data_IF_845945641747
#
_entry.id   IF_845945641747
#
_cell.length_a   1.000
_cell.length_b   1.000
_cell.length_c   1.000
_cell.angle_alpha   90.00
_cell.angle_beta   90.00
_cell.angle_gamma   90.00
#
_symmetry.space_group_name_H-M   'P 1'
#
loop_
_entity.id
_entity.type
_entity.pdbx_description
1 polymer ?
#
# COMPACT_ATOMS: atom_id res chain seq x y z
N UNK A 1 -27.04 -2.81 3.31
CA UNK A 1 -27.10 -2.39 1.86
C UNK A 1 -28.25 -2.73 1.09
N UNK A 2 -28.51 -1.49 0.08
CA UNK A 2 -29.69 -1.13 -0.67
C UNK A 2 -31.12 -2.03 -0.39
N UNK A 3 -32.23 -1.04 0.23
CA UNK A 3 -33.49 -1.09 0.65
C UNK A 3 -33.97 -0.40 -0.44
N UNK A 4 -34.28 -0.83 -2.02
CA UNK A 4 -35.31 -0.38 -2.49
C UNK A 4 -36.64 -0.12 -2.24
N UNK A 5 -37.74 1.15 -1.71
CA UNK A 5 -38.36 0.84 -1.52
C UNK A 5 -39.43 2.04 -1.88
N UNK A 6 -40.32 1.59 -3.28
CA UNK A 6 -41.20 2.72 -3.73
C UNK A 6 -40.89 3.49 -4.82
N UNK A 7 -41.93 4.15 -5.60
CA UNK A 7 -41.80 4.62 -6.72
C UNK A 7 -41.42 6.19 -6.89
N UNK A 8 -41.07 6.59 -5.49
CA UNK A 8 -41.13 8.04 -5.34
C UNK A 8 -39.73 8.88 -3.94
N UNK A 9 -39.03 8.04 -4.28
CA UNK A 9 -37.71 8.09 -3.21
C UNK A 9 -36.55 8.82 -4.17
N UNK A 10 -36.22 10.05 -4.55
CA UNK A 10 -34.73 10.67 -4.78
C UNK A 10 -33.78 10.04 -3.76
N UNK A 11 -32.88 9.53 -4.41
CA UNK A 11 -31.69 9.00 -3.76
C UNK A 11 -31.55 10.13 -2.48
N UNK A 12 -31.80 9.59 -1.03
CA UNK A 12 -31.25 9.99 0.37
C UNK A 12 -29.92 9.57 0.25
N UNK A 13 -28.98 10.05 -0.09
CA UNK A 13 -27.59 9.78 0.43
C UNK A 13 -27.83 9.91 2.13
N UNK A 14 -27.73 9.20 2.39
CA UNK A 14 -27.45 8.79 4.09
C UNK A 14 -26.27 9.43 4.69
N UNK A 15 -26.55 10.69 5.41
CA UNK A 15 -25.61 11.63 6.01
C UNK A 15 -25.07 10.91 6.76
N UNK A 16 -25.49 10.09 7.68
CA UNK A 16 -25.20 8.76 8.23
C UNK A 16 -23.63 8.00 8.10
N UNK A 17 -23.35 7.99 6.24
CA UNK A 17 -22.11 7.38 6.16
C UNK A 17 -21.09 7.85 6.18
N UNK A 18 -20.95 9.70 5.41
CA UNK A 18 -19.95 10.45 5.46
C UNK A 18 -19.76 10.56 6.69
N UNK A 19 -20.32 11.18 7.90
CA UNK A 19 -19.91 11.10 9.73
C UNK A 19 -19.29 9.92 9.59
N UNK A 20 -19.70 8.50 9.27
CA UNK A 20 -18.63 7.71 9.90
C UNK A 20 -17.58 7.55 9.21
N UNK A 21 -17.46 7.68 8.35
CA UNK A 21 -16.38 7.73 7.48
C UNK A 21 -15.44 8.81 7.73
N UNK A 22 -15.66 10.02 8.09
CA UNK A 22 -14.79 11.12 8.52
C UNK A 22 -14.52 10.22 10.41
N UNK A 23 -15.18 10.11 10.74
CA UNK A 23 -14.86 9.68 12.47
C UNK A 23 -13.97 8.47 12.45
N UNK A 24 -14.12 7.71 11.49
CA UNK A 24 -12.83 6.89 10.87
C UNK A 24 -11.96 7.12 10.51
N UNK A 25 -11.04 8.71 10.66
CA UNK A 25 -9.73 9.02 10.13
C UNK A 25 -9.31 8.53 8.90
N UNK A 26 -9.84 7.41 8.61
CA UNK A 26 -9.13 6.21 7.22
C UNK A 26 -8.22 7.16 6.60
N UNK A 27 -9.42 7.97 5.46
CA UNK A 27 -9.20 8.57 4.39
C UNK A 27 -8.20 10.12 4.96
N UNK A 28 -8.06 10.60 5.80
CA UNK A 28 -7.50 11.43 6.67
C UNK A 28 -5.91 10.92 7.04
N UNK A 29 -5.59 9.46 7.27
CA UNK A 29 -4.52 8.95 6.97
C UNK A 29 -3.57 8.74 5.87
N UNK A 30 -4.50 8.37 4.62
CA UNK A 30 -4.17 7.65 4.08
C UNK A 30 -4.02 9.17 3.07
N UNK A 31 -4.60 10.43 3.27
CA UNK A 31 -4.22 11.69 2.43
C UNK A 31 -2.98 12.31 3.29
N UNK A 32 -2.69 11.74 4.40
CA UNK A 32 -1.59 12.36 4.45
C UNK A 32 -0.28 11.53 4.68
N UNK A 33 -0.53 10.37 4.76
CA UNK A 33 0.89 9.63 3.83
C UNK A 33 1.01 9.85 1.90
N UNK A 34 -0.09 10.06 1.35
CA UNK A 34 0.01 10.28 -0.12
C UNK A 34 0.98 12.22 -0.13
N UNK A 35 0.07 13.16 0.79
CA UNK A 35 1.12 14.34 0.72
C UNK A 35 2.26 14.77 0.89
N UNK A 36 2.50 13.34 1.79
CA UNK A 36 4.17 13.62 2.46
C UNK A 36 4.89 12.93 1.48
N UNK A 37 4.65 11.65 0.66
CA UNK A 37 5.14 10.91 -0.03
C UNK A 37 5.67 11.75 -1.44
N UNK A 38 4.65 12.53 -1.91
CA UNK A 38 4.44 13.92 -2.94
C UNK A 38 5.27 15.02 -2.62
N UNK A 39 5.48 15.37 -1.79
CA UNK A 39 6.21 16.44 -1.22
C UNK A 39 7.87 16.08 -1.21
N UNK A 40 8.22 14.88 -0.69
CA UNK A 40 9.33 14.23 -1.24
C UNK A 40 10.14 14.02 -2.16
N UNK A 41 8.96 13.17 -3.13
CA UNK A 41 9.73 12.63 -4.73
C UNK A 41 9.69 14.51 -5.05
N UNK A 42 8.93 15.02 -4.88
CA UNK A 42 8.77 16.89 -5.72
C UNK A 42 10.41 17.37 -4.84
N UNK A 43 10.87 17.47 -3.94
CA UNK A 43 11.85 18.01 -3.31
C UNK A 43 13.12 16.68 -3.64
N UNK A 44 12.73 15.97 -4.17
CA UNK A 44 13.81 14.77 -5.17
C UNK A 44 14.26 14.78 -6.45
N UNK A 45 13.04 15.10 -7.66
CA UNK A 45 13.27 15.53 -8.50
C UNK A 45 13.07 16.54 -9.39
N UNK A 46 12.24 17.66 -8.53
CA UNK A 46 11.91 19.35 -9.20
C UNK A 46 13.15 20.05 -8.58
N UNK A 47 13.59 19.17 -7.37
CA UNK A 47 14.51 20.51 -6.20
C UNK A 47 15.94 20.29 -6.17
N UNK A 48 15.90 18.28 -6.71
CA UNK A 48 17.29 18.06 -6.50
C UNK A 48 18.22 18.01 -5.33
N UNK A 49 17.20 17.92 -4.21
CA UNK A 49 17.61 18.25 -2.92
C UNK A 49 17.20 16.52 -1.92
N UNK A 50 18.31 16.50 -1.61
CA UNK A 50 18.20 14.89 -0.31
C UNK A 50 17.47 15.01 0.54
N UNK A 51 16.49 14.29 1.18
CA UNK A 51 15.73 13.82 2.20
C UNK A 51 15.83 13.32 3.18
N UNK A 52 15.64 13.11 4.12
CA UNK A 52 16.03 11.97 5.78
C UNK A 52 14.35 11.34 5.95
N UNK A 53 14.31 10.50 5.84
CA UNK A 53 12.90 10.23 6.33
C UNK A 53 12.77 9.15 7.76
N UNK A 54 12.64 9.97 8.87
CA UNK A 54 12.47 8.93 9.94
C UNK A 54 11.15 9.07 10.72
N UNK A 55 10.85 8.58 11.84
CA UNK A 55 10.01 8.23 12.65
C UNK A 55 10.23 7.74 14.14
N UNK A 56 9.30 7.16 15.20
CA UNK A 56 9.91 7.35 16.25
C UNK A 56 11.49 6.15 16.37
N UNK A 57 10.67 4.65 16.11
CA UNK A 57 11.29 3.38 15.46
C UNK A 57 12.01 3.43 14.18
N UNK A 58 11.56 3.98 13.52
CA UNK A 58 11.89 3.89 11.67
C UNK A 58 11.18 2.67 11.25
N UNK A 59 9.95 1.75 11.68
CA UNK A 59 9.98 0.61 10.73
C UNK A 59 8.31 0.78 10.20
N UNK A 60 7.34 1.17 11.00
CA UNK A 60 6.30 1.58 10.38
C UNK A 60 6.11 2.72 9.36
N UNK A 61 5.90 4.17 10.43
CA UNK A 61 5.19 5.32 9.28
C UNK A 61 6.84 5.31 8.25
N UNK A 62 8.19 5.22 8.64
CA UNK A 62 9.40 5.65 7.22
C UNK A 62 9.18 4.44 6.24
N UNK A 63 8.83 3.50 6.24
CA UNK A 63 8.42 2.41 5.24
C UNK A 63 7.74 2.61 4.69
N UNK A 64 6.41 3.45 5.14
CA UNK A 64 5.02 4.04 3.92
C UNK A 64 5.38 4.96 3.42
N UNK A 65 6.33 5.98 3.49
CA UNK A 65 6.42 7.18 3.50
C UNK A 65 7.58 6.79 2.60
N UNK A 66 8.54 6.13 2.60
CA UNK A 66 9.98 6.30 1.76
C UNK A 66 9.43 5.24 0.49
N UNK A 67 8.79 4.26 0.61
CA UNK A 67 8.43 3.32 -0.56
C UNK A 67 7.47 3.95 -1.48
N UNK A 68 6.18 4.96 -0.67
CA UNK A 68 5.39 5.47 -1.55
C UNK A 68 6.22 6.57 -2.18
N UNK A 69 7.18 7.18 -1.73
CA UNK A 69 7.93 8.41 -2.47
C UNK A 69 8.92 7.86 -3.79
N UNK A 70 9.09 6.45 -3.30
CA UNK A 70 10.44 5.59 -4.65
C UNK A 70 9.26 5.42 -5.54
N UNK A 71 7.69 4.68 -5.15
CA UNK A 71 6.88 4.51 -6.22
C UNK A 71 6.30 5.63 -7.00
N UNK A 72 6.43 6.70 -6.59
CA UNK A 72 5.72 7.55 -7.60
C UNK A 72 6.84 8.25 -8.47
N UNK A 73 8.35 8.24 -7.62
CA UNK A 73 9.61 8.86 -8.47
C UNK A 73 10.16 8.07 -9.39
N UNK A 74 10.28 6.90 -9.07
CA UNK A 74 10.97 5.64 -10.27
C UNK A 74 9.62 4.56 -11.17
N UNK A 75 9.85 4.77 -11.97
CA UNK A 75 8.70 3.66 -12.80
C UNK A 75 9.04 2.19 -12.91
N UNK A 76 10.62 1.69 -12.02
CA UNK A 76 10.60 0.42 -12.26
C UNK A 76 10.11 -0.15 -10.83
N UNK A 77 10.12 1.04 -9.83
CA UNK A 77 9.50 0.28 -8.72
C UNK A 77 7.42 -0.39 -8.88
N UNK A 78 6.84 0.29 -10.00
CA UNK A 78 5.60 0.46 -10.79
C UNK A 78 5.51 -1.20 -11.30
N UNK A 79 6.30 -1.57 -11.62
CA UNK A 79 6.49 -3.09 -12.31
C UNK A 79 6.09 -4.24 -11.57
N UNK A 80 6.04 -5.66 -11.88
CA UNK A 80 5.49 -6.41 -10.84
C UNK A 80 7.34 -6.59 -9.81
N UNK A 81 7.86 -6.77 -10.76
CA UNK A 81 9.69 -7.11 -9.88
C UNK A 81 10.14 -6.07 -9.23
N UNK A 82 9.99 -5.00 -9.66
CA UNK A 82 10.24 -4.07 -8.99
C UNK A 82 9.09 -3.62 -7.82
N UNK A 83 8.36 -3.67 -7.99
CA UNK A 83 7.54 -3.83 -6.20
C UNK A 83 7.40 -4.76 -5.64
N UNK A 84 7.53 -5.48 -5.92
CA UNK A 84 8.17 -7.11 -5.13
C UNK A 84 9.16 -6.64 -4.34
N UNK A 85 10.36 -6.33 -5.35
CA UNK A 85 11.86 -5.74 -4.85
C UNK A 85 11.46 -4.25 -3.51
N UNK A 86 10.45 -3.69 -3.88
CA UNK A 86 10.38 -2.79 -3.61
C UNK A 86 9.79 -3.14 -1.94
N UNK A 87 9.15 -3.86 -1.63
CA UNK A 87 8.37 -4.46 -0.96
C UNK A 87 9.68 -5.67 0.53
N UNK A 88 9.75 -6.14 -0.33
CA UNK A 88 10.86 -6.88 0.11
C UNK A 88 12.24 -6.18 1.17
N UNK A 89 12.77 -5.48 0.44
CA UNK A 89 13.89 -4.28 0.99
C UNK A 89 13.07 -3.11 2.21
N UNK A 90 11.93 -2.40 1.41
CA UNK A 90 11.90 -1.10 2.52
C UNK A 90 10.95 -2.08 3.68
N UNK A 91 10.04 -2.87 3.62
CA UNK A 91 9.37 -3.62 4.74
C UNK A 91 9.68 -4.90 5.29
N UNK A 92 10.29 -6.13 4.30
CA UNK A 92 10.69 -7.30 5.18
C UNK A 92 12.07 -6.74 5.81
N UNK A 93 13.37 -6.37 4.84
CA UNK A 93 14.28 -6.23 5.08
C UNK A 93 14.76 -5.33 6.51
N UNK A 94 13.96 -4.11 5.93
CA UNK A 94 14.51 -2.83 6.89
C UNK A 94 13.03 -3.43 8.12
N UNK A 95 12.71 -4.70 8.83
CA UNK A 95 12.18 -4.53 9.71
C UNK A 95 10.96 -4.28 10.22
N UNK A 96 9.75 -4.16 9.43
CA UNK A 96 8.79 -3.78 9.60
C UNK A 96 8.04 -5.39 10.60
N UNK A 97 7.57 -5.28 11.70
CA UNK A 97 6.91 -5.82 12.37
C UNK A 97 5.33 -7.02 12.03
N UNK A 98 6.10 -7.53 10.86
CA UNK A 98 4.18 -8.06 10.05
C UNK A 98 4.22 -9.05 11.37
N UNK A 99 4.59 -10.28 12.04
CA UNK A 99 3.86 -10.87 12.69
C UNK A 99 2.99 -10.32 13.56
N UNK A 100 3.59 -9.10 14.84
CA UNK A 100 3.15 -8.13 15.58
C UNK A 100 1.45 -7.51 15.42
N UNK A 101 2.27 -6.90 13.89
CA UNK A 101 1.09 -6.06 13.30
C UNK A 101 -0.20 -6.76 12.92
N UNK A 102 0.08 -7.88 12.39
CA UNK A 102 -0.80 -8.71 11.52
C UNK A 102 -1.64 -9.78 12.75
N UNK A 103 -0.74 -9.87 13.64
CA UNK A 103 -1.69 -10.66 14.62
C UNK A 103 -0.99 -12.40 14.27
N UNK A 104 -0.37 -12.72 13.64
CA UNK A 104 0.46 -14.26 13.48
C UNK A 104 0.79 -14.88 14.80
N UNK A 105 -0.26 -15.88 15.07
CA UNK A 105 -0.66 -16.47 16.36
C UNK A 105 0.71 -16.75 16.89
N UNK A 106 1.42 -16.07 17.55
CA UNK A 106 2.29 -16.34 18.54
C UNK A 106 1.58 -16.14 20.19
N UNK A 107 2.10 -17.24 20.79
CA UNK A 107 1.71 -17.38 22.36
C UNK A 107 1.80 -16.21 23.12
N UNK A 108 2.94 -14.87 22.31
CA UNK A 108 3.03 -13.59 23.62
C UNK A 108 2.36 -12.47 22.55
N UNK A 109 1.31 -12.68 22.04
CA UNK A 109 0.26 -11.53 21.42
C UNK A 109 0.28 -10.80 22.01
N UNK A 110 1.04 -9.32 21.99
CA UNK A 110 0.55 -8.45 22.51
C UNK A 110 -0.59 -7.45 21.58
N UNK A 111 -2.15 -7.47 22.03
CA UNK A 111 -3.13 -7.38 21.14
C UNK A 111 -2.82 -5.59 21.14
N UNK A 112 -2.07 -4.91 21.69
CA UNK A 112 -1.70 -3.63 21.69
C UNK A 112 -0.56 -2.94 20.31
N UNK A 113 0.12 -4.05 19.84
CA UNK A 113 1.04 -3.73 18.59
C UNK A 113 0.12 -4.38 16.92
N UNK A 114 -0.87 -4.70 16.77
CA UNK A 114 -1.17 -4.67 16.03
C UNK A 114 -1.84 -3.66 15.45
N UNK A 115 -1.83 -3.35 14.15
CA UNK A 115 -2.33 -2.09 13.62
C UNK A 115 -2.44 -2.09 11.86
N UNK A 116 -2.68 -2.09 11.09
CA UNK A 116 -3.02 -1.92 9.31
C UNK A 116 -1.64 -1.08 8.85
N UNK A 117 -0.55 -1.19 9.19
CA UNK A 117 -0.10 -0.20 8.93
C UNK A 117 0.29 -0.64 7.45
N UNK A 118 0.41 -1.57 6.91
CA UNK A 118 1.04 -2.16 5.61
C UNK A 118 -0.31 -2.08 4.73
N UNK A 119 -1.80 -2.55 5.14
CA UNK A 119 -2.96 -2.16 4.47
C UNK A 119 -3.30 -0.65 4.17
N UNK A 120 -2.74 0.44 5.14
CA UNK A 120 -3.09 1.58 4.92
C UNK A 120 -2.08 1.92 3.37
N UNK A 121 -0.52 1.23 3.55
CA UNK A 121 0.06 1.61 2.05
C UNK A 121 -0.39 0.85 1.18
N UNK A 122 -1.06 -0.34 0.92
CA UNK A 122 -1.74 -0.61 -0.14
C UNK A 122 -2.56 0.39 -0.59
N UNK A 123 -3.91 0.59 0.28
CA UNK A 123 -4.88 1.64 -0.37
C UNK A 123 -4.28 2.63 -0.44
N UNK A 124 -2.92 3.39 -0.12
CA UNK A 124 -1.99 4.45 -0.83
C UNK A 124 -2.07 4.35 -2.05
N UNK A 125 -0.99 2.68 -2.30
CA UNK A 125 -0.98 2.42 -3.96
C UNK A 125 -2.06 1.92 -4.78
N UNK A 126 -3.33 1.70 -4.25
CA UNK A 126 -4.77 1.89 -4.90
C UNK A 126 -5.22 2.92 -5.30
N UNK A 127 -4.77 4.07 -4.44
CA UNK A 127 -5.18 5.42 -4.90
C UNK A 127 -4.29 6.10 -5.81
N UNK A 128 -2.80 5.59 -6.20
CA UNK A 128 -2.30 6.16 -6.97
C UNK A 128 -2.32 5.23 -8.09
N UNK A 129 -2.19 4.41 -7.97
CA UNK A 129 -3.03 3.32 -10.01
C UNK A 129 -4.45 3.94 -9.79
N UNK A 130 -5.15 4.08 -9.30
CA UNK A 130 -6.44 4.69 -9.71
C UNK A 130 -6.73 5.94 -10.41
N UNK A 131 -5.63 6.96 -10.03
CA UNK A 131 -5.47 8.65 -10.73
C UNK A 131 -4.66 8.15 -11.63
N UNK A 132 -3.37 6.53 -11.63
CA UNK A 132 -2.65 6.57 -13.08
C UNK A 132 -2.59 5.48 -13.84
N UNK A 133 -4.10 4.97 -14.35
CA UNK A 133 -4.20 3.29 -14.53
C UNK A 133 -2.95 2.57 -15.56
N UNK A 134 -1.89 3.78 -16.38
CA UNK A 134 -1.79 3.24 -17.20
C UNK A 134 0.03 2.91 -17.16
N UNK A 135 0.64 3.26 -15.33
CA UNK A 135 1.69 4.05 -14.66
C UNK A 135 2.46 2.29 -14.12
N UNK A 136 1.35 1.20 -13.70
CA UNK A 136 1.58 0.38 -13.04
C UNK A 136 1.16 -1.28 -14.01
N UNK A 137 2.24 -1.79 -14.15
CA UNK A 137 2.32 -3.22 -14.87
C UNK A 137 1.29 -4.23 -13.70
N UNK A 138 1.20 -3.88 -12.74
CA UNK A 138 0.51 -4.63 -12.18
C UNK A 138 -1.76 -4.43 -11.66
N UNK A 139 -2.25 -5.29 -11.43
CA UNK A 139 -3.83 -4.67 -11.84
C UNK A 139 -4.23 -4.90 -10.15
N UNK A 140 -5.30 -4.43 -9.91
CA UNK A 140 -6.20 -4.90 -8.57
C UNK A 140 -5.85 -6.17 -7.99
N UNK A 141 -6.26 -7.06 -8.53
CA UNK A 141 -5.81 -8.78 -8.16
C UNK A 141 -4.99 -8.17 -7.33
N UNK A 142 -3.66 -7.92 -7.80
CA UNK A 142 -2.05 -8.24 -7.40
C UNK A 142 -2.50 -7.58 -5.92
N UNK A 143 -3.12 -6.50 -5.58
CA UNK A 143 -2.81 -5.94 -4.47
C UNK A 143 -4.06 -6.77 -3.67
N UNK A 144 -5.10 -6.87 -3.94
CA UNK A 144 -6.17 -7.90 -3.08
C UNK A 144 -5.25 -9.03 -2.55
N UNK A 145 -4.67 -9.77 -3.51
CA UNK A 145 -4.49 -11.28 -3.06
C UNK A 145 -2.99 -10.95 -2.33
N UNK A 146 -1.82 -9.70 -2.46
CA UNK A 146 -0.74 -9.50 -1.18
C UNK A 146 -1.49 -8.89 -0.04
N UNK A 147 -2.85 -8.32 0.01
CA UNK A 147 -3.13 -7.53 1.13
C UNK A 147 -3.95 -9.23 1.92
N UNK A 148 -4.50 -9.86 1.14
CA UNK A 148 -5.15 -11.33 1.84
C UNK A 148 -3.81 -12.15 2.40
N UNK A 149 -2.95 -12.28 1.63
CA UNK A 149 -1.69 -13.37 2.11
C UNK A 149 -0.62 -12.45 2.86
N UNK A 150 -0.67 -11.21 3.70
CA UNK A 150 -0.63 -10.90 5.09
C UNK A 150 -0.53 -11.40 6.11
N UNK A 151 -2.27 -11.71 6.29
CA UNK A 151 -2.53 -12.21 7.18
C UNK A 151 -3.14 -13.80 7.31
N UNK A 152 -2.83 -14.41 5.90
CA UNK A 152 -3.49 -15.87 5.74
C UNK A 152 -2.24 -17.14 6.36
N UNK A 153 -1.04 -16.53 6.63
CA UNK A 153 0.19 -17.67 7.09
C UNK A 153 0.10 -19.06 5.99
N UNK A 154 0.07 -18.40 4.60
CA UNK A 154 0.09 -19.92 3.66
C UNK A 154 1.64 -19.68 3.23
N UNK A 155 1.72 -18.39 2.98
CA UNK A 155 3.53 -18.35 2.66
C UNK A 155 4.63 -17.68 3.69
N UNK A 156 5.66 -17.69 3.63
CA UNK A 156 6.53 -17.12 4.49
C UNK A 156 6.93 -15.89 4.30
N UNK A 157 6.81 -15.18 3.27
CA UNK A 157 7.19 -13.66 2.99
C UNK A 157 6.85 -12.96 4.08
N UNK A 158 5.68 -13.19 4.38
CA UNK A 158 5.56 -11.92 5.63
C UNK A 158 5.60 -12.40 7.13
N UNK A 159 6.31 -14.05 7.25
CA UNK A 159 6.16 -14.47 8.34
C UNK A 159 7.23 -13.47 9.49
N UNK A 160 7.48 -13.59 10.56
CA UNK A 160 8.63 -12.73 11.56
C UNK A 160 8.55 -11.32 11.80
N UNK A 161 9.24 -10.88 12.69
CA UNK A 161 9.31 -9.58 12.71
C UNK A 161 10.89 -8.99 12.10
N UNK A 162 11.62 -10.13 11.86
CA UNK A 162 13.01 -9.17 11.47
C UNK A 162 13.22 -9.84 10.04
N UNK A 163 14.66 -9.75 9.90
CA UNK A 163 15.34 -10.62 8.43
C UNK A 163 15.83 -11.90 9.34
N UNK A 164 16.78 -11.24 10.76
CA UNK A 164 17.18 -12.06 11.59
C UNK A 164 16.70 -13.27 12.35
N UNK A 165 15.12 -12.88 12.68
CA UNK A 165 14.18 -14.08 12.57
C UNK A 165 13.85 -14.70 11.63
N UNK A 166 13.00 -14.09 10.62
CA UNK A 166 13.19 -15.42 9.53
C UNK A 166 14.09 -16.11 9.05
N UNK A 167 15.43 -15.40 9.01
CA UNK A 167 16.77 -16.77 8.87
C UNK A 167 17.12 -17.50 10.60
N UNK A 168 16.82 -17.18 11.64
CA UNK A 168 16.63 -17.82 12.89
C UNK A 168 15.84 -19.19 12.26
N UNK A 169 14.82 -18.85 12.03
CA UNK A 169 13.19 -19.56 11.74
C UNK A 169 13.76 -20.74 10.54
N UNK A 170 14.66 -20.58 9.42
CA UNK A 170 14.95 -21.13 8.40
C UNK A 170 13.66 -20.68 7.17
N UNK A 171 13.04 -19.97 7.13
CA UNK A 171 11.93 -19.63 7.11
C UNK A 171 11.78 -20.02 5.57
N UNK A 172 12.77 -19.08 4.51
CA UNK A 172 13.31 -19.68 3.13
C UNK A 172 13.34 -20.65 2.65
N UNK A 173 13.88 -22.10 2.99
CA UNK A 173 13.98 -23.49 3.36
C UNK A 173 13.09 -24.24 3.11
N UNK A 174 12.11 -23.71 4.38
CA UNK A 174 10.76 -24.26 5.25
C UNK A 174 9.69 -24.06 4.55
N UNK A 175 9.34 -23.30 3.57
CA UNK A 175 7.82 -22.35 3.33
C UNK A 175 8.15 -22.01 1.98
N UNK A 176 6.86 -21.69 1.04
CA UNK A 176 6.82 -20.94 -0.28
C UNK A 176 6.71 -19.35 -0.10
N UNK A 177 7.64 -18.82 -0.74
CA UNK A 177 7.73 -17.36 -1.12
C UNK A 177 6.24 -17.23 -1.97
N UNK A 178 5.69 -16.03 -1.71
CA UNK A 178 4.63 -15.35 -2.50
C UNK A 178 4.31 -14.94 -3.63
N UNK A 179 5.72 -14.40 -3.97
CA UNK A 179 6.19 -13.76 -5.20
C UNK A 179 6.25 -14.89 -6.61
N UNK A 180 5.99 -16.34 -5.66
CA UNK A 180 5.48 -17.33 -6.42
C UNK A 180 4.43 -17.89 -7.62
N UNK A 181 3.96 -16.92 -6.17
CA UNK A 181 1.70 -17.04 -7.14
C UNK A 181 1.83 -15.37 -7.40
N UNK A 182 2.70 -14.67 -6.97
CA UNK A 182 2.21 -13.10 -7.74
C UNK A 182 3.04 -12.97 -9.05
N UNK A 183 3.60 -13.84 -9.47
CA UNK A 183 4.62 -13.84 -10.74
C UNK A 183 3.54 -13.86 -11.97
N UNK A 184 3.85 -12.71 -12.92
CA UNK A 184 3.35 -12.78 -13.98
C UNK A 184 3.66 -13.87 -15.18
N UNK A 185 4.42 -15.27 -15.29
CA UNK A 185 4.81 -16.05 -16.13
C UNK A 185 4.35 -16.78 -15.65
N UNK A 186 3.17 -17.07 -14.14
CA UNK A 186 2.37 -18.20 -13.76
C UNK A 186 0.94 -17.49 -13.69
N UNK A 187 0.57 -16.29 -13.40
CA UNK A 187 -0.65 -15.76 -12.65
C UNK A 187 -0.90 -14.30 -13.99
N UNK A 188 -1.35 -14.85 -15.25
CA UNK A 188 -1.72 -13.71 -15.92
C UNK A 188 -2.86 -12.57 -15.59
N UNK A 189 -3.55 -13.09 -14.62
CA UNK A 189 -4.37 -12.51 -13.98
C UNK A 189 -4.05 -11.25 -13.21
N UNK A 190 -3.11 -11.40 -12.71
CA UNK A 190 -2.26 -9.70 -12.07
C UNK A 190 -1.88 -8.55 -13.22
N UNK A 191 -1.86 -9.20 -13.63
CA UNK A 191 -0.99 -8.05 -15.39
C UNK A 191 -2.37 -7.11 -15.93
N UNK A 192 -1.92 -5.91 -15.78
CA UNK A 192 -2.54 -4.52 -16.58
C UNK A 192 -2.11 -4.74 -18.07
N UNK A 193 -3.41 -4.92 -18.69
CA UNK A 193 -3.28 -4.73 -19.80
C UNK A 193 -3.17 -3.42 -20.54
N UNK A 194 -3.58 -2.41 -19.80
CA UNK A 194 -3.17 -0.90 -20.04
C UNK A 194 -1.75 -0.53 -19.79
N UNK A 195 -0.97 -1.31 -19.17
CA UNK A 195 0.26 -0.65 -18.73
C UNK A 195 1.10 -0.10 -19.46
N UNK A 196 1.82 1.06 -19.19
CA UNK A 196 3.03 1.61 -20.55
C UNK A 196 4.17 1.77 -19.91
N UNK A 197 5.03 1.52 -20.42
CA UNK A 197 6.28 1.07 -19.55
C UNK A 197 6.90 2.46 -19.72
N UNK A 198 6.42 3.25 -20.14
CA UNK A 198 7.12 4.68 -20.52
C UNK A 198 6.30 6.12 -19.75
N UNK A 199 5.45 5.60 -19.31
CA UNK A 199 4.38 6.26 -18.14
C UNK A 199 4.67 6.65 -17.30
N UNK A 200 4.85 8.53 -16.85
CA UNK A 200 5.28 8.81 -15.77
C UNK A 200 4.09 9.54 -15.10
N UNK A 201 4.32 9.25 -13.54
CA UNK A 201 3.10 9.75 -12.60
C UNK A 201 3.35 11.31 -12.42
N UNK A 202 2.70 12.30 -13.13
CA UNK A 202 3.14 13.60 -12.67
C UNK A 202 2.99 14.04 -11.56
N UNK A 203 3.99 14.03 -10.54
CA UNK A 203 4.39 14.88 -9.28
C UNK A 203 3.58 16.32 -9.21
N UNK A 204 2.69 16.90 -10.22
CA UNK A 204 2.56 18.15 -10.35
C UNK A 204 1.10 18.07 -9.18
N UNK A 205 1.88 19.65 -8.08
CA UNK A 205 1.13 19.80 -7.27
C UNK A 205 -0.50 19.89 -7.21
N UNK A 206 -0.74 20.40 -8.30
CA UNK A 206 -2.09 20.66 -8.95
C UNK A 206 -2.59 19.22 -8.83
N UNK A 207 -2.21 18.53 -10.08
CA UNK A 207 -2.51 17.38 -10.65
C UNK A 207 -3.09 16.03 -8.86
N UNK A 208 -2.32 16.99 -7.85
CA UNK A 208 -2.54 16.05 -6.78
C UNK A 208 -3.47 16.30 -6.01
N UNK A 209 -3.37 17.76 -5.74
CA UNK A 209 -4.39 18.53 -4.81
C UNK A 209 -5.47 18.38 -5.97
N UNK A 210 -6.06 18.28 -7.15
CA UNK A 210 -7.10 17.80 -7.87
C UNK A 210 -7.41 16.62 -6.91
N UNK A 211 -6.50 15.38 -7.25
CA UNK A 211 -6.71 14.24 -6.71
C UNK A 211 -6.64 14.12 -5.62
N UNK A 212 -6.45 14.91 -4.53
CA UNK A 212 -6.74 15.11 -2.70
C UNK A 212 -8.14 15.40 -2.56
N UNK A 213 -8.47 16.58 -3.45
CA UNK A 213 -9.85 17.63 -3.63
C UNK A 213 -10.75 16.08 -4.65
N UNK A 214 -10.51 15.26 -4.99
CA UNK A 214 -11.63 13.99 -5.65
C UNK A 214 -12.21 13.40 -4.24
N UNK A 215 -10.88 12.64 -3.54
CA UNK A 215 -10.72 11.70 -2.25
C UNK A 215 -11.95 12.90 -1.74
N UNK A 216 -11.70 14.24 -1.17
CA UNK A 216 -12.21 15.07 -0.44
C UNK A 216 -13.43 15.72 -0.86
N UNK A 217 -14.01 15.48 -2.48
CA UNK A 217 -14.96 16.21 -3.26
C UNK A 217 -16.41 15.31 -3.13
N UNK A 218 -15.94 13.95 -3.02
CA UNK A 218 -16.96 13.36 -3.31
C UNK A 218 -17.49 13.14 -2.03
N UNK A 219 -17.17 13.92 -1.00
CA UNK A 219 -17.83 13.94 0.08
C UNK A 219 -18.31 15.71 0.35
#
# INVERSE_FOLDING_TARGET
LFSIYGPNNFIVFNCSWFSSLEKSSWLNNIGQLLKTATEIAIALEENARPVMVHCTDGWDRTPQISSLAQLLADPFYRTIQGFNILVEREWLQFGHKFSDRSGHASPSLNINEQSPIFLQWLDCVHQIRNQFPHCFEFNESFLLKLGLHICSNLFGTFLCNSEKERQKASVASRTCSLWGLLSSKYNWTIVNYFYEPEAEVTVDLISFLWSLNRILQLF
#
